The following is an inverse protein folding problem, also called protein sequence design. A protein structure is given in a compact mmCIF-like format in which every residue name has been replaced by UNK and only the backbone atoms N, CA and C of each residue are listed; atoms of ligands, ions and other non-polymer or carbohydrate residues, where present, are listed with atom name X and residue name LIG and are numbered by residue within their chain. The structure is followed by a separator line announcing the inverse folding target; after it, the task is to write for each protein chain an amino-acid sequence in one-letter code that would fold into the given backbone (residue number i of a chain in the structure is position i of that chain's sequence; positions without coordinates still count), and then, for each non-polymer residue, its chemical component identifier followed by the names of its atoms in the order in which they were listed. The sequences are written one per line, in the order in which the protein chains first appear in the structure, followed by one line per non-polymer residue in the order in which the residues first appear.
data_IF_194040294463
#
_entry.id   IF_194040294463
#
_cell.length_a   1.000
_cell.length_b   1.000
_cell.length_c   1.000
_cell.angle_alpha   90.00
_cell.angle_beta   90.00
_cell.angle_gamma   90.00
#
_symmetry.space_group_name_H-M   'P 1'
#
loop_
_entity.id
_entity.type
_entity.pdbx_description
1 polymer ?
#
# COMPACT_ATOMS: atom_id res chain seq x y z
N UNK A 1 20.87 6.96 -5.23
CA UNK A 1 19.77 7.20 -5.64
C UNK A 1 18.88 5.95 -5.28
N UNK A 2 17.70 5.98 -4.46
CA UNK A 2 16.90 5.08 -3.93
C UNK A 2 15.84 4.41 -4.68
N UNK A 3 15.99 2.82 -5.32
CA UNK A 3 15.22 2.29 -5.95
C UNK A 3 13.97 1.95 -5.67
N UNK A 4 12.68 1.82 -6.77
CA UNK A 4 11.61 1.41 -5.81
C UNK A 4 11.98 0.30 -4.98
N UNK A 5 11.20 -0.51 -4.31
CA UNK A 5 11.46 -1.80 -3.20
C UNK A 5 11.19 -3.12 -4.33
N UNK A 6 11.98 -3.77 -4.25
CA UNK A 6 11.61 -5.09 -4.78
C UNK A 6 10.91 -6.04 -4.42
N UNK A 7 10.33 -7.15 -4.72
CA UNK A 7 9.14 -7.85 -3.87
C UNK A 7 9.47 -8.44 -2.80
N UNK A 8 10.60 -8.50 -2.40
CA UNK A 8 11.26 -8.78 -1.06
C UNK A 8 11.15 -7.94 -0.09
N UNK A 9 11.58 -6.60 -0.22
CA UNK A 9 11.10 -5.58 0.23
C UNK A 9 9.91 -4.54 0.45
N UNK A 10 9.11 -5.15 -0.53
CA UNK A 10 7.90 -4.78 -0.71
C UNK A 10 7.08 -5.54 0.70
N UNK A 11 7.20 -6.62 0.22
CA UNK A 11 6.83 -8.04 1.54
C UNK A 11 7.31 -7.49 3.05
N UNK A 12 8.28 -7.30 3.32
CA UNK A 12 8.80 -6.39 4.33
C UNK A 12 8.34 -5.31 5.02
N UNK A 13 7.77 -4.42 4.01
CA UNK A 13 7.23 -2.96 4.44
C UNK A 13 5.63 -3.52 4.16
N UNK A 14 5.24 -4.28 3.59
CA UNK A 14 3.77 -4.77 4.16
C UNK A 14 3.61 -5.24 5.53
N UNK A 15 4.97 -5.85 5.87
CA UNK A 15 4.87 -6.76 7.29
C UNK A 15 4.62 -5.29 8.37
N UNK A 16 5.87 -4.43 8.06
CA UNK A 16 5.65 -3.58 8.90
C UNK A 16 4.48 -2.70 8.77
N UNK A 17 3.64 -2.37 7.56
CA UNK A 17 2.45 -1.25 8.03
C UNK A 17 1.09 -2.53 8.49
N UNK A 18 0.81 -3.58 8.28
CA UNK A 18 -0.24 -4.71 8.68
C UNK A 18 0.84 -4.93 10.15
N UNK A 19 1.35 -4.77 10.59
CA UNK A 19 1.76 -5.69 11.91
C UNK A 19 0.72 -5.49 13.04
N UNK A 20 0.03 -4.52 12.95
CA UNK A 20 -1.29 -4.19 14.26
C UNK A 20 -2.48 -4.70 13.67
N UNK A 21 -2.79 -4.94 12.06
CA UNK A 21 -4.02 -5.46 11.64
C UNK A 21 -4.37 -6.80 11.99
N UNK A 22 -5.36 -6.95 12.17
CA UNK A 22 -5.77 -8.56 11.99
C UNK A 22 -6.27 -9.05 10.55
N UNK A 23 -5.14 -9.92 10.27
CA UNK A 23 -5.04 -10.65 8.34
C UNK A 23 -6.14 -12.09 9.03
N UNK A 24 -6.78 -12.56 7.52
CA UNK A 24 -7.63 -13.33 7.41
C UNK A 24 -6.48 -13.99 7.13
N UNK A 25 -6.75 -16.12 7.47
CA UNK A 25 -6.00 -17.13 6.88
C UNK A 25 -5.76 -17.06 5.31
N UNK A 26 -6.39 -16.26 4.72
CA UNK A 26 -6.30 -16.09 2.94
C UNK A 26 -5.26 -15.08 2.55
N UNK A 27 -5.16 -14.03 3.28
CA UNK A 27 -3.87 -13.00 3.17
C UNK A 27 -2.44 -13.98 3.21
N UNK A 28 -1.55 -13.49 1.78
CA UNK A 28 -0.34 -14.15 1.82
C UNK A 28 0.03 -12.73 1.89
N UNK A 29 1.29 -12.43 2.41
CA UNK A 29 2.44 -11.12 2.01
C UNK A 29 2.96 -11.43 0.78
N UNK A 30 3.43 -12.66 0.75
CA UNK A 30 4.95 -12.57 -0.45
C UNK A 30 3.65 -12.69 -1.92
N UNK A 31 2.11 -13.62 -2.00
CA UNK A 31 1.55 -13.28 -3.18
C UNK A 31 1.04 -11.97 -2.96
N UNK A 32 0.90 -10.67 -1.99
CA UNK A 32 0.53 -9.24 -2.06
C UNK A 32 1.87 -8.70 -2.68
N UNK A 33 3.11 -9.33 -2.16
CA UNK A 33 4.59 -8.20 -2.34
C UNK A 33 4.54 -8.42 -4.30
N UNK A 34 4.22 -9.97 -4.71
CA UNK A 34 4.11 -9.99 -6.04
C UNK A 34 3.27 -9.33 -6.95
N UNK A 35 2.11 -8.97 -6.32
CA UNK A 35 0.80 -8.34 -7.28
C UNK A 35 1.09 -6.69 -6.96
N UNK A 36 1.67 -6.34 -6.21
CA UNK A 36 2.43 -4.98 -6.02
C UNK A 36 3.50 -4.26 -6.91
N UNK A 37 3.72 -4.92 -7.96
CA UNK A 37 5.01 -4.35 -8.48
C UNK A 37 4.87 -2.93 -8.92
N UNK A 38 6.22 -2.17 -8.99
CA UNK A 38 5.91 -1.06 -9.24
C UNK A 38 6.01 0.15 -8.23
N UNK A 39 5.19 -0.12 -6.89
CA UNK A 39 4.35 0.32 -5.67
C UNK A 39 5.69 1.14 -5.08
N UNK A 40 5.43 2.13 -4.42
CA UNK A 40 6.55 3.19 -3.62
C UNK A 40 5.67 2.06 -2.47
N UNK A 41 6.84 2.48 -1.05
CA UNK A 41 5.81 2.51 0.12
C UNK A 41 4.88 3.33 0.32
N UNK A 42 4.61 4.76 -0.20
CA UNK A 42 3.54 5.34 0.02
C UNK A 42 2.13 4.50 -0.51
N UNK A 43 2.14 3.65 -1.99
CA UNK A 43 1.72 3.25 -2.76
C UNK A 43 1.42 1.88 -1.57
N UNK A 44 1.89 1.42 -1.27
CA UNK A 44 2.07 0.00 -0.57
C UNK A 44 0.83 0.69 0.69
N UNK A 45 1.16 1.95 1.14
CA UNK A 45 0.62 1.86 2.66
C UNK A 45 -0.76 2.68 2.03
N UNK A 46 -0.87 3.48 0.93
CA UNK A 46 -2.51 3.63 0.29
C UNK A 46 -3.27 2.32 -0.34
N UNK A 47 -2.66 1.00 -0.28
CA UNK A 47 -3.33 0.20 -0.75
C UNK A 47 -3.74 -0.40 0.36
N UNK A 48 -3.18 -0.49 1.64
CA UNK A 48 -3.48 -1.30 3.07
C UNK A 48 -4.68 -0.58 3.78
N UNK A 49 -4.28 0.75 3.90
CA UNK A 49 -5.49 1.87 4.52
C UNK A 49 -7.02 1.51 3.64
N UNK A 50 -7.05 1.57 2.02
CA UNK A 50 -7.90 1.34 1.23
C UNK A 50 -8.50 0.14 1.31
N UNK A 51 -7.91 -1.24 2.07
CA UNK A 51 -8.33 -2.54 2.00
C UNK A 51 -8.81 -2.32 3.36
N UNK A 52 -8.26 -1.62 4.33
CA UNK A 52 -8.73 -1.68 5.65
C UNK A 52 -10.24 -1.14 5.75
N UNK A 53 -10.47 -0.19 4.70
CA UNK A 53 -12.23 0.24 4.96
C UNK A 53 -13.16 -0.43 4.32
N UNK A 54 -12.72 -1.80 4.08
CA UNK A 54 -13.88 -2.45 3.31
C UNK A 54 -14.45 -3.01 4.74
N UNK A 55 -14.11 -4.12 5.64
CA UNK A 55 -14.57 -4.06 6.53
C UNK A 55 -15.44 -3.33 7.60
N UNK A 56 -14.96 -2.00 7.64
CA UNK A 56 -15.59 -0.80 8.43
C UNK A 56 -16.79 -0.35 7.06
N UNK A 57 -16.71 -0.15 6.15
CA UNK A 57 -18.11 -0.36 5.27
C UNK A 57 -19.04 -1.08 5.49
N UNK A 58 -18.31 -2.57 5.68
CA UNK A 58 -19.56 -3.59 6.00
C UNK A 58 -20.52 -2.91 6.98
N UNK A 59 -19.93 -2.88 8.06
CA UNK A 59 -20.36 -2.62 9.30
C UNK A 59 -21.36 -1.33 9.19
N UNK A 60 -21.17 -0.29 8.78
CA UNK A 60 -21.49 1.05 8.28
C UNK A 60 -22.98 0.74 7.46
N UNK A 61 -22.70 0.02 6.92
CA UNK A 61 -23.96 -0.61 6.00
C UNK A 61 -25.27 -1.63 6.21
N UNK A 62 -24.46 -2.47 7.34
CA UNK A 62 -25.16 -3.53 8.05
C UNK A 62 -26.13 -2.57 8.93
N UNK A 63 -25.51 -1.43 9.88
CA UNK A 63 -26.64 -0.30 10.75
C UNK A 63 -26.93 0.37 9.71
N UNK A 64 -26.63 1.30 8.97
CA UNK A 64 -28.10 1.55 7.97
C UNK A 64 -29.09 1.22 7.85
N UNK A 65 -28.82 -0.11 7.32
CA UNK A 65 -30.12 -1.25 7.11
C UNK A 65 -30.81 -1.43 8.10
N UNK A 66 -29.92 -1.27 9.11
CA UNK A 66 -30.85 -2.20 10.85
C UNK A 66 -31.95 -0.96 11.49
N UNK A 67 -30.95 0.36 11.29
CA UNK A 67 -31.84 1.32 11.71
C UNK A 67 -32.99 1.93 10.99
N UNK A 68 -32.86 1.69 9.61
CA UNK A 68 -34.18 1.94 8.59
C UNK A 68 -34.98 0.76 9.07
N UNK A 69 -34.69 -0.47 9.14
CA UNK A 69 -35.70 -1.91 9.30
C UNK A 69 -36.36 -0.97 10.68
N UNK A 70 -35.80 -1.25 11.83
CA UNK A 70 -36.45 -0.55 12.76
C UNK A 70 -37.03 0.75 12.90
N UNK A 71 -36.93 1.21 12.16
CA UNK A 71 -37.82 2.64 11.96
C UNK A 71 -38.82 2.50 11.21
N UNK A 72 -38.99 1.67 10.39
CA UNK A 72 -40.39 1.37 9.66
C UNK A 72 -41.15 0.46 10.59
N UNK A 73 -40.31 -0.13 11.27
CA UNK A 73 -41.15 -1.30 12.23
C UNK A 73 -41.34 -0.67 13.83
N UNK A 74 -41.18 0.48 14.22
CA UNK A 74 -41.43 1.53 14.98
C UNK A 74 -40.84 0.66 16.71
N UNK A 75 -39.65 0.01 16.01
CA UNK A 75 -38.89 -0.94 17.36
C UNK A 75 -37.44 0.61 17.69
N UNK A 76 -37.20 -0.23 18.43
CA UNK A 76 -36.02 0.64 19.31
C UNK A 76 -34.78 0.86 18.30
N UNK A 77 -34.08 1.79 18.38
CA UNK A 77 -32.89 1.64 18.08
C UNK A 77 -32.08 0.62 18.08
N UNK A 78 -31.15 -0.26 16.84
CA UNK A 78 -30.15 -0.96 16.92
C UNK A 78 -28.83 -0.26 17.97
N UNK A 79 -28.17 -1.33 18.72
CA UNK A 79 -26.81 -0.77 19.38
C UNK A 79 -25.90 -0.61 18.44
N UNK A 80 -25.31 0.26 18.63
CA UNK A 80 -24.06 0.46 17.82
C UNK A 80 -22.81 -0.50 17.67
N UNK A 81 -22.06 -0.93 16.44
CA UNK A 81 -21.17 -1.81 16.48
C UNK A 81 -19.82 -1.18 16.72
N UNK A 82 -19.55 -1.93 17.76
CA UNK A 82 -18.04 -1.43 18.19
C UNK A 82 -16.88 -2.26 17.47
N UNK A 83 -15.50 -1.78 17.65
CA UNK A 83 -13.73 -2.24 16.50
C UNK A 83 -14.14 -3.85 16.52
N UNK A 84 -14.46 -4.62 17.94
CA UNK A 84 -14.94 -6.42 17.78
C UNK A 84 -16.03 -6.43 16.71
N UNK A 85 -16.63 -6.03 16.05
CA UNK A 85 -17.29 -6.72 15.34
C UNK A 85 -16.45 -6.03 13.67
N UNK A 86 -15.44 -5.68 13.44
CA UNK A 86 -14.98 -5.59 12.51
C UNK A 86 -14.24 -6.76 12.10
N UNK A 87 -14.49 -7.16 10.69
CA UNK A 87 -13.93 -8.74 10.59
C UNK A 87 -12.55 -8.59 9.82
N UNK A 88 -10.88 -9.42 10.33
CA UNK A 88 -10.11 -9.38 9.66
C UNK A 88 -10.31 -9.09 8.21
N UNK A 89 -9.29 -8.26 7.73
CA UNK A 89 -8.76 -8.48 6.09
C UNK A 89 -8.71 -9.75 5.65
N UNK A 90 -9.36 -9.77 4.46
CA UNK A 90 -8.96 -10.54 3.68
C UNK A 90 -8.45 -10.14 2.01
N UNK A 91 -7.99 -11.61 1.58
CA UNK A 91 -6.96 -10.73 0.04
C UNK A 91 -7.86 -10.27 -0.46
N UNK A 92 -9.21 -10.32 -1.14
CA UNK A 92 -10.62 -10.17 -1.40
C UNK A 92 -10.10 -8.27 -1.23
N UNK A 93 -10.46 -8.18 -0.41
CA UNK A 93 -10.34 -6.81 0.15
C UNK A 93 -9.25 -6.10 -0.53
N UNK A 94 -7.85 -6.73 -0.50
CA UNK A 94 -6.60 -6.51 -1.32
C UNK A 94 -7.06 -6.06 -2.23
N UNK A 95 -7.26 -7.12 -3.31
CA UNK A 95 -8.12 -6.52 -4.29
C UNK A 95 -8.41 -6.02 -4.49
N UNK A 96 -9.93 -5.94 -4.18
CA UNK A 96 -10.43 -4.42 -4.57
C UNK A 96 -9.73 -2.94 -4.33
N UNK A 97 -9.30 -3.65 -3.27
CA UNK A 97 -8.39 -2.04 -3.17
C UNK A 97 -6.94 -1.55 -4.06
N UNK A 98 -6.25 -2.77 -4.78
CA UNK A 98 -5.32 -3.10 -5.45
C UNK A 98 -6.13 -2.05 -6.67
N UNK A 99 -7.16 -2.52 -7.15
CA UNK A 99 -8.28 -1.77 -8.87
C UNK A 99 -8.37 -0.51 -8.30
N UNK A 100 -8.42 0.38 -7.27
CA UNK A 100 -8.53 1.82 -6.92
C UNK A 100 -7.31 2.65 -6.68
N UNK A 101 -6.08 1.62 -6.06
CA UNK A 101 -4.92 2.36 -6.22
C UNK A 101 -3.70 1.72 -7.24
N UNK A 102 -3.36 3.03 -7.78
CA UNK A 102 -2.30 2.55 -9.07
C UNK A 102 -0.88 2.92 -8.50
N UNK A 103 0.21 2.55 -9.03
CA UNK A 103 1.83 2.25 -8.55
C UNK A 103 1.66 4.47 -9.31
N UNK A 104 2.41 5.12 -7.81
CA UNK A 104 2.17 6.49 -8.54
C UNK A 104 3.72 6.78 -9.30
N UNK A 105 5.07 5.84 -9.25
CA UNK A 105 5.71 6.11 -9.85
C UNK A 105 6.20 5.26 -11.04
N UNK A 106 5.78 5.81 -12.13
CA UNK A 106 6.15 5.42 -13.59
C UNK A 106 7.61 5.47 -14.00
N UNK A 107 8.30 4.48 -14.40
CA UNK A 107 9.54 4.24 -14.96
C UNK A 107 9.87 4.82 -16.30
N UNK A 108 8.71 5.32 -16.87
CA UNK A 108 8.92 5.55 -18.54
C UNK A 108 8.69 6.72 -18.63
N UNK A 109 8.63 8.12 -17.31
CA UNK A 109 8.80 9.09 -17.37
C UNK A 109 9.70 9.88 -17.60
N UNK A 110 9.70 11.28 -18.17
CA UNK A 110 11.07 11.95 -18.63
C UNK A 110 11.52 12.41 -17.33
N UNK A 111 10.60 12.45 -16.05
CA UNK A 111 11.60 13.09 -14.79
C UNK A 111 12.59 11.32 -14.86
N UNK A 112 11.89 10.56 -14.27
CA UNK A 112 13.21 9.20 -13.80
C UNK A 112 13.89 9.18 -14.87
N UNK A 113 14.00 9.07 -16.64
CA UNK A 113 15.35 8.80 -17.17
C UNK A 113 16.45 10.12 -16.66
N UNK A 114 15.68 11.02 -16.61
CA UNK A 114 16.40 12.32 -15.93
C UNK A 114 17.28 12.14 -15.01
N UNK A 115 16.59 11.79 -13.84
CA UNK A 115 17.44 10.95 -12.49
C UNK A 115 18.17 10.11 -12.71
N UNK A 116 17.52 9.05 -13.20
CA UNK A 116 18.87 8.42 -13.84
C UNK A 116 20.12 8.55 -14.40
N UNK A 117 19.54 9.01 -15.12
CA UNK A 117 21.61 9.95 -16.28
C UNK A 117 21.94 10.79 -14.92
N UNK A 118 21.41 11.25 -14.19
CA UNK A 118 21.67 12.02 -13.18
C UNK A 118 22.93 11.22 -12.17
N UNK A 119 22.17 9.93 -11.32
CA UNK A 119 22.44 9.12 -10.78
C UNK A 119 23.97 8.46 -11.47
N UNK A 120 23.73 8.41 -12.58
CA UNK A 120 24.99 7.81 -13.76
C UNK A 120 26.42 8.54 -13.31
N UNK A 121 26.04 10.13 -13.51
CA UNK A 121 27.06 10.65 -13.55
C UNK A 121 27.38 11.06 -12.42
N UNK A 122 26.46 11.27 -11.48
CA UNK A 122 27.14 11.58 -9.69
C UNK A 122 26.61 10.53 -8.71
N UNK A 123 25.88 10.19 -9.21
CA UNK A 123 25.58 9.37 -8.02
C UNK A 123 26.65 8.03 -7.49
N UNK A 124 26.21 7.17 -6.40
CA UNK A 124 27.01 6.54 -5.83
C UNK A 124 27.90 5.27 -6.61
N UNK A 125 29.18 5.15 -6.60
CA UNK A 125 29.47 4.69 -8.05
C UNK A 125 30.19 5.15 -9.68
N UNK A 126 29.47 6.44 -10.06
CA UNK A 126 28.91 7.24 -11.19
C UNK A 126 30.78 7.36 -11.74
N UNK A 127 30.68 7.61 -12.46
CA UNK A 127 31.65 7.91 -13.89
C UNK A 127 33.17 9.06 -13.62
N UNK A 128 32.83 9.11 -12.47
CA UNK A 128 33.25 10.80 -12.32
C UNK A 128 34.66 9.76 -11.05
N UNK A 129 34.93 8.76 -11.21
CA UNK A 129 35.82 8.44 -10.62
C UNK A 129 37.08 8.47 -11.79
N UNK A 130 37.49 9.45 -10.86
CA UNK A 130 39.16 9.94 -10.65
C UNK A 130 39.64 10.21 -11.81
N UNK A 131 39.93 11.67 -12.68
CA UNK A 131 40.46 12.47 -13.16
C UNK A 131 41.61 13.04 -12.53
N UNK A 132 43.06 12.31 -11.71
CA UNK A 132 43.83 12.77 -11.28
C UNK A 132 44.43 13.53 -11.43
N UNK A 133 44.20 14.62 -10.35
CA UNK A 133 45.19 15.71 -10.32
C UNK A 133 46.12 15.95 -10.99
N UNK A 134 46.60 16.57 -12.41
CA UNK A 134 48.21 16.64 -12.48
C UNK A 134 48.90 17.44 -12.52
N UNK A 135 48.61 17.95 -10.90
CA UNK A 135 49.39 18.66 -10.41
C UNK A 135 50.91 18.59 -9.75
N UNK A 136 51.36 17.81 -10.52
CA UNK A 136 52.90 17.20 -9.90
C UNK A 136 52.84 16.92 -11.35
N UNK A 137 53.29 18.03 -12.17
CA UNK A 137 54.31 17.39 -13.44
C UNK A 137 55.52 18.37 -13.26
#
# INVERSE_FOLDING_TARGET
MVNLPDASNREKILKVILAKEELGSDVDLDSLANMTDGYSGSDLKNLCVTAAHYPIREILEKEKKEKSLAKTEGRPEPALYGSEHIRPLSIDDFKSAHEQVCASVSSDSANMNELLQWNDLYGEGGSRKRKALSYFM
#
